data_IF_624456603624
#
_entry.id   IF_624456603624
#
_cell.length_a   1.000
_cell.length_b   1.000
_cell.length_c   1.000
_cell.angle_alpha   90.00
_cell.angle_beta   90.00
_cell.angle_gamma   90.00
#
_symmetry.space_group_name_H-M   'P 1'
#
loop_
_entity.id
_entity.type
_entity.pdbx_description
1 polymer ?
#
# COMPACT_ATOMS: atom_id res chain seq x y z
N UNK A 1 13.57 2.92 -26.93
CA UNK A 1 13.59 2.37 -26.02
C UNK A 1 12.34 1.78 -25.86
N UNK A 2 12.19 0.35 -25.42
CA UNK A 2 10.81 -0.11 -24.95
C UNK A 2 10.68 -0.30 -23.65
N UNK A 3 8.82 0.33 -23.49
CA UNK A 3 8.66 0.25 -21.59
C UNK A 3 8.31 -1.39 -21.58
N UNK A 4 8.60 -1.88 -20.72
CA UNK A 4 7.92 -2.78 -20.07
C UNK A 4 6.83 -2.45 -19.50
N UNK A 5 5.34 -2.52 -19.79
CA UNK A 5 4.09 -2.36 -19.11
C UNK A 5 4.02 -3.74 -18.37
N UNK A 6 3.51 -3.62 -17.02
CA UNK A 6 3.19 -4.49 -16.16
C UNK A 6 1.84 -3.76 -15.71
N UNK A 7 0.57 -4.66 -15.58
CA UNK A 7 -0.70 -4.27 -15.45
C UNK A 7 -1.37 -5.07 -14.58
N UNK A 8 -1.45 -4.36 -13.02
CA UNK A 8 -2.37 -5.14 -11.75
C UNK A 8 -3.23 -4.15 -11.69
N UNK A 9 -4.85 -4.26 -11.77
CA UNK A 9 -5.55 -3.52 -11.51
C UNK A 9 -5.88 -3.77 -9.57
N UNK A 10 -5.67 -2.49 -9.35
CA UNK A 10 -5.84 -2.07 -8.23
C UNK A 10 -7.38 -1.15 -7.79
N UNK A 11 -8.48 -1.15 -7.31
CA UNK A 11 -9.72 -0.08 -7.08
C UNK A 11 -9.75 0.36 -6.12
N UNK A 12 -9.91 1.29 -6.27
CA UNK A 12 -9.90 2.64 -5.02
C UNK A 12 -11.02 2.31 -3.84
N UNK A 13 -12.00 0.85 -3.95
CA UNK A 13 -13.44 1.09 -3.19
C UNK A 13 -13.62 -0.37 -2.96
N UNK A 14 -12.47 -1.16 -3.68
CA UNK A 14 -12.22 -2.47 -2.87
C UNK A 14 -11.37 -3.13 -2.69
N UNK A 15 -11.02 -3.71 -1.46
CA UNK A 15 -9.79 -4.18 -0.53
C UNK A 15 -8.97 -5.35 -2.14
N UNK A 16 -7.98 -5.13 -2.01
CA UNK A 16 -6.99 -6.13 -2.73
C UNK A 16 -6.93 -7.53 -2.22
N UNK A 17 -7.28 -8.37 -2.75
CA UNK A 17 -6.85 -9.89 -2.37
C UNK A 17 -5.20 -9.63 -2.27
N UNK A 18 -5.29 -10.69 -0.74
CA UNK A 18 -3.91 -10.85 -0.18
C UNK A 18 -2.77 -11.39 -0.92
N UNK A 19 -3.39 -12.40 -1.97
CA UNK A 19 -2.70 -13.03 -3.08
C UNK A 19 -2.30 -12.05 -4.36
N UNK A 20 -3.32 -10.74 -4.68
CA UNK A 20 -2.39 -9.65 -5.46
C UNK A 20 -1.90 -8.66 -5.26
N UNK A 21 -2.08 -8.44 -3.60
CA UNK A 21 -1.01 -7.73 -2.73
C UNK A 21 0.05 -8.21 -2.99
N UNK A 22 0.61 -9.84 -2.41
CA UNK A 22 1.55 -10.89 -2.67
C UNK A 22 2.35 -10.74 -3.89
N UNK A 23 1.50 -10.43 -4.89
CA UNK A 23 2.08 -10.77 -6.33
C UNK A 23 2.60 -9.91 -6.96
N UNK A 24 2.12 -8.29 -6.29
CA UNK A 24 2.59 -7.06 -6.17
C UNK A 24 4.03 -6.61 -5.73
N UNK A 25 4.22 -7.34 -4.27
CA UNK A 25 5.33 -6.98 -3.56
C UNK A 25 6.71 -7.67 -4.46
N UNK A 26 6.27 -9.11 -5.08
CA UNK A 26 6.94 -9.46 -6.43
C UNK A 26 7.71 -9.02 -7.20
N UNK A 27 6.27 -8.53 -7.97
CA UNK A 27 7.14 -7.87 -8.86
C UNK A 27 7.94 -6.67 -8.57
N UNK A 28 7.71 -5.88 -7.63
CA UNK A 28 8.36 -4.92 -6.61
C UNK A 28 9.59 -5.00 -6.51
N UNK A 29 10.26 -6.57 -6.29
CA UNK A 29 11.38 -7.00 -6.17
C UNK A 29 12.21 -7.32 -7.31
N UNK A 30 11.43 -7.67 -8.57
CA UNK A 30 12.19 -8.21 -9.60
C UNK A 30 11.76 -7.03 -10.60
N UNK A 31 11.73 -5.73 -10.51
CA UNK A 31 11.51 -5.16 -12.00
C UNK A 31 12.57 -4.83 -11.85
N UNK A 32 13.38 -4.33 -12.82
CA UNK A 32 14.54 -3.29 -13.34
C UNK A 32 14.24 -1.84 -13.32
N UNK A 33 15.05 -1.37 -12.76
CA UNK A 33 15.29 0.01 -12.98
C UNK A 33 15.73 0.85 -14.06
N UNK A 34 15.00 2.19 -14.36
CA UNK A 34 14.07 2.90 -13.27
C UNK A 34 12.19 2.74 -13.76
N UNK A 35 11.79 2.72 -12.82
CA UNK A 35 10.41 2.37 -12.79
C UNK A 35 9.43 3.83 -12.46
N UNK A 36 8.35 3.37 -13.61
CA UNK A 36 7.10 4.74 -13.15
C UNK A 36 5.95 3.87 -12.55
N UNK A 37 5.28 4.43 -11.41
CA UNK A 37 3.81 3.74 -11.30
C UNK A 37 2.92 4.98 -11.71
N UNK A 38 1.79 4.44 -12.23
CA UNK A 38 0.59 5.36 -12.87
C UNK A 38 -0.51 4.96 -12.58
N UNK A 39 -1.65 5.14 -11.94
CA UNK A 39 -3.09 5.09 -11.81
C UNK A 39 -4.00 6.23 -12.76
N UNK A 40 -5.28 5.46 -13.10
CA UNK A 40 -6.33 6.78 -13.77
C UNK A 40 -5.92 8.05 -13.48
N UNK A 41 -5.92 8.20 -11.91
CA UNK A 41 -5.84 9.62 -11.30
C UNK A 41 -4.70 9.91 -10.15
N UNK A 42 -3.74 9.25 -10.77
CA UNK A 42 -2.68 9.11 -9.93
C UNK A 42 -2.68 9.54 -8.06
N UNK A 43 -3.74 9.34 -7.72
CA UNK A 43 -3.56 10.11 -6.10
C UNK A 43 -3.74 8.50 -5.54
N UNK A 44 -4.64 7.56 -5.85
CA UNK A 44 -5.15 6.03 -5.18
C UNK A 44 -4.67 5.03 -4.69
N UNK A 45 -4.72 4.17 -6.20
CA UNK A 45 -3.44 3.34 -6.39
C UNK A 45 -1.45 3.01 -6.52
N UNK A 46 -1.30 4.64 -7.01
CA UNK A 46 0.00 4.87 -7.33
C UNK A 46 0.71 5.09 -5.87
N UNK A 47 0.20 6.25 -4.79
CA UNK A 47 0.25 5.92 -3.61
C UNK A 47 0.51 4.82 -2.45
N UNK A 48 -0.39 4.10 -2.83
CA UNK A 48 -0.08 2.72 -2.08
C UNK A 48 0.92 2.16 -2.49
N UNK A 49 1.44 1.63 -3.59
CA UNK A 49 1.94 1.25 -4.57
C UNK A 49 3.76 1.71 -4.15
N UNK A 50 3.82 3.26 -4.60
CA UNK A 50 4.93 4.06 -3.91
C UNK A 50 5.55 3.62 -2.78
N UNK A 51 4.51 3.40 -1.37
CA UNK A 51 4.67 3.09 -0.53
C UNK A 51 5.13 1.51 0.09
N UNK A 52 4.53 0.54 -0.29
CA UNK A 52 4.84 -0.50 -0.34
C UNK A 52 6.28 -0.71 -0.91
N UNK A 53 6.51 -0.02 -2.17
CA UNK A 53 7.92 -0.20 -2.79
C UNK A 53 9.14 0.36 -1.68
N UNK A 54 9.09 1.56 -1.45
CA UNK A 54 9.31 1.38 0.07
C UNK A 54 9.52 0.99 1.21
N UNK A 55 8.56 0.73 1.24
CA UNK A 55 8.66 -0.27 2.81
C UNK A 55 9.19 -1.97 1.84
N UNK A 56 8.88 -2.38 1.18
CA UNK A 56 9.70 -3.65 0.60
C UNK A 56 11.03 -3.88 0.26
N UNK A 57 10.95 -2.67 -0.87
CA UNK A 57 12.75 -2.77 -1.76
C UNK A 57 13.77 -1.53 -1.25
N UNK A 58 12.84 -1.10 -0.63
CA UNK A 58 14.46 0.13 0.53
C UNK A 58 14.18 -0.20 1.63
N UNK A 59 13.70 -0.71 2.02
CA UNK A 59 13.38 -1.14 3.87
C UNK A 59 13.52 0.19 5.02
N UNK A 60 12.59 1.28 3.55
CA UNK A 60 12.21 2.50 4.64
C UNK A 60 11.28 2.08 5.97
N UNK A 61 11.06 2.44 7.21
CA UNK A 61 10.73 2.02 7.51
C UNK A 61 9.05 2.80 7.88
N UNK A 62 7.84 2.19 7.61
CA UNK A 62 6.11 2.38 7.44
C UNK A 62 6.20 3.64 8.21
N UNK A 63 7.18 3.73 9.04
CA UNK A 63 6.96 5.59 10.38
C UNK A 63 7.33 6.43 10.04
N UNK A 64 7.96 6.58 8.81
CA UNK A 64 8.61 7.39 7.83
C UNK A 64 7.21 8.72 7.25
N UNK A 65 7.07 9.71 8.30
CA UNK A 65 6.04 10.43 8.29
C UNK A 65 5.66 10.95 7.14
N UNK A 66 4.11 11.52 7.37
CA UNK A 66 3.08 12.48 6.46
C UNK A 66 4.19 13.24 6.12
N UNK A 67 5.02 14.26 6.61
CA UNK A 67 5.99 15.10 6.21
C UNK A 67 7.01 15.07 5.45
N UNK A 68 7.84 13.75 5.34
CA UNK A 68 8.94 13.24 4.46
C UNK A 68 8.82 12.50 3.08
N UNK A 69 7.82 12.05 2.76
CA UNK A 69 7.44 12.02 1.30
C UNK A 69 7.39 13.51 0.46
N UNK A 70 7.60 14.47 1.26
CA UNK A 70 8.02 15.70 -0.13
C UNK A 70 8.93 16.30 -0.92
N UNK A 71 10.22 14.96 -0.41
CA UNK A 71 11.93 15.25 -0.82
C UNK A 71 11.25 13.81 -2.27
N UNK A 72 10.80 12.93 -1.68
CA UNK A 72 10.90 12.15 -2.66
C UNK A 72 9.66 12.30 -3.69
N UNK A 73 9.85 13.30 -4.54
CA UNK A 73 8.74 13.54 -5.67
C UNK A 73 7.05 13.39 -5.40
N UNK A 74 6.36 13.21 -4.44
CA UNK A 74 5.25 12.83 -4.21
C UNK A 74 4.54 14.09 -3.07
N UNK A 75 3.93 15.06 -3.29
CA UNK A 75 2.70 15.74 -2.90
C UNK A 75 1.56 15.31 -2.40
N UNK A 76 1.21 13.99 -1.91
CA UNK A 76 -0.16 13.32 -1.84
C UNK A 76 -0.70 14.06 -0.18
N UNK A 77 -1.17 15.24 -0.89
CA UNK A 77 -2.41 15.56 -0.05
C UNK A 77 -3.75 14.65 -0.42
N UNK A 78 -4.18 13.44 1.25
CA UNK A 78 -5.09 13.16 1.51
C UNK A 78 -6.02 13.63 1.46
N UNK A 79 -7.02 14.08 0.78
CA UNK A 79 -8.16 14.75 0.58
C UNK A 79 -9.63 13.69 1.21
N UNK A 80 -9.11 12.20 0.60
CA UNK A 80 -10.21 11.08 0.55
C UNK A 80 -9.54 10.13 0.81
N UNK A 81 -9.83 9.48 2.07
CA UNK A 81 -9.56 7.97 2.74
C UNK A 81 -9.97 7.35 1.56
N UNK A 82 -9.23 6.05 0.52
CA UNK A 82 -9.35 5.27 0.04
C UNK A 82 -9.34 3.80 0.39
N UNK A 83 -9.46 2.92 0.42
CA UNK A 83 -9.62 1.53 0.28
C UNK A 83 -8.07 1.15 0.42
N UNK A 84 -7.63 1.47 -0.27
CA UNK A 84 -5.60 1.44 -0.42
C UNK A 84 -5.36 1.98 0.76
N UNK A 85 -5.44 3.36 1.28
CA UNK A 85 -5.16 3.80 2.54
C UNK A 85 -5.39 3.32 3.77
N UNK A 86 -6.89 3.13 3.61
CA UNK A 86 -7.22 1.93 4.87
C UNK A 86 -6.54 0.77 5.05
N UNK A 87 -5.91 0.03 4.03
CA UNK A 87 -5.27 -1.41 4.23
C UNK A 87 -3.49 -0.74 5.16
N UNK A 88 -2.80 0.43 4.41
CA UNK A 88 -1.99 1.24 4.96
C UNK A 88 -2.30 1.49 6.63
N UNK A 89 -3.06 1.96 6.64
CA UNK A 89 -3.58 2.91 8.45
C UNK A 89 -3.63 1.07 8.94
N UNK A 90 -4.83 0.14 8.67
CA UNK A 90 -4.26 -0.89 9.47
C UNK A 90 -3.05 -1.76 9.31
N UNK A 91 -2.70 -2.03 8.83
CA UNK A 91 -1.06 -1.94 8.63
C UNK A 91 0.09 -1.84 9.91
N UNK A 92 -0.38 -0.07 9.71
CA UNK A 92 0.66 0.41 10.40
C UNK A 92 0.37 0.48 12.17
N UNK A 93 -1.50 0.42 12.00
CA UNK A 93 -1.58 0.09 13.49
C UNK A 93 -1.51 -1.11 14.24
N UNK A 94 -1.40 -2.35 13.51
CA UNK A 94 -0.80 -3.62 13.83
C UNK A 94 0.89 -3.39 14.24
N UNK A 95 1.76 -3.04 12.99
CA UNK A 95 2.75 -2.60 13.47
C UNK A 95 3.44 -1.74 14.98
N UNK A 96 2.59 -1.26 15.19
CA UNK A 96 2.24 -0.36 16.43
C UNK A 96 2.45 -1.44 17.32
N UNK A 97 1.99 -2.60 17.60
CA UNK A 97 2.14 -3.68 18.81
C UNK A 97 3.24 -4.86 18.31
N UNK A 98 3.52 -5.29 16.86
CA UNK A 98 4.14 -5.83 17.08
C UNK A 98 5.05 -5.58 15.50
N UNK A 99 6.47 -5.78 15.51
CA UNK A 99 7.58 -5.07 15.14
C UNK A 99 7.33 -6.17 13.05
N UNK A 100 6.52 -6.16 12.44
CA UNK A 100 6.16 -7.36 11.42
C UNK A 100 6.08 -6.78 9.88
N UNK A 101 6.85 -7.22 8.90
CA UNK A 101 7.30 -6.55 7.75
C UNK A 101 6.08 -6.32 6.94
N UNK A 102 6.20 -5.46 5.99
CA UNK A 102 4.70 -5.66 5.26
C UNK A 102 4.22 -6.81 4.80
N UNK A 103 5.17 -7.55 3.78
CA UNK A 103 5.01 -8.91 3.06
C UNK A 103 4.46 -10.02 4.12
N UNK A 104 4.47 -9.91 5.46
CA UNK A 104 4.93 -10.84 6.50
C UNK A 104 3.38 -10.71 7.04
N UNK A 105 3.20 -9.34 7.47
CA UNK A 105 1.73 -9.27 7.56
C UNK A 105 0.36 -9.24 7.19
N UNK A 106 1.47 -9.32 5.43
CA UNK A 106 -0.20 -9.33 4.64
C UNK A 106 -0.27 -10.77 4.40
N UNK A 107 1.15 -11.81 4.55
CA UNK A 107 1.07 -13.58 3.93
C UNK A 107 0.06 -13.74 5.35
N UNK A 108 0.37 -13.47 6.64
CA UNK A 108 -0.63 -13.86 7.96
C UNK A 108 -1.30 -13.70 8.74
N UNK A 109 -1.48 -12.21 8.09
CA UNK A 109 -2.77 -11.59 8.81
C UNK A 109 -3.61 -10.44 8.25
N UNK A 110 -3.37 -10.44 7.23
CA UNK A 110 -4.53 -9.98 6.19
C UNK A 110 -5.76 -10.62 5.64
N UNK A 111 -6.86 -9.96 5.69
CA UNK A 111 -7.88 -10.51 5.42
C UNK A 111 -8.84 -9.65 4.88
N UNK A 112 -8.98 -9.53 3.24
CA UNK A 112 -9.63 -8.83 2.45
C UNK A 112 -11.03 -8.40 2.47
N UNK A 113 -11.79 -9.41 3.27
CA UNK A 113 -13.24 -8.88 3.31
C UNK A 113 -13.55 -7.83 5.13
N UNK A 114 -12.56 -8.56 6.00
CA UNK A 114 -12.06 -7.32 7.31
C UNK A 114 -12.20 -6.57 6.94
N UNK A 115 -10.84 -6.19 5.87
CA UNK A 115 -10.50 -5.16 5.48
C UNK A 115 -11.81 -4.14 4.74
N UNK A 116 -12.89 -4.68 3.95
CA UNK A 116 -13.84 -3.97 3.46
C UNK A 116 -14.55 -3.77 4.10
N UNK A 117 -14.78 -4.46 5.10
CA UNK A 117 -16.28 -4.35 5.95
C UNK A 117 -15.99 -3.16 6.80
N UNK A 118 -14.44 -3.26 7.49
CA UNK A 118 -13.93 -2.18 8.11
C UNK A 118 -13.89 -0.45 7.32
N UNK A 119 -13.49 -0.62 6.53
CA UNK A 119 -13.46 0.27 5.04
C UNK A 119 -14.74 0.84 4.76
N UNK A 120 -15.75 0.07 4.82
CA UNK A 120 -17.63 0.45 4.89
C UNK A 120 -18.03 1.05 6.35
N UNK A 121 -17.49 0.51 7.14
CA UNK A 121 -18.16 0.41 8.66
C UNK A 121 -17.44 2.15 9.49
N UNK A 122 -16.17 2.26 8.72
CA UNK A 122 -15.59 3.73 8.84
C UNK A 122 -15.18 3.28 10.75
N UNK A 123 -15.08 2.30 11.10
CA UNK A 123 -14.37 1.98 12.56
C UNK A 123 -12.83 2.62 12.64
N UNK A 124 -12.53 3.27 13.80
CA UNK A 124 -10.94 3.58 13.67
C UNK A 124 -10.05 2.26 13.13
N UNK A 125 -8.99 2.68 12.25
CA UNK A 125 -8.41 1.37 11.80
C UNK A 125 -7.41 0.65 12.91
N UNK A 126 -7.45 1.01 14.61
CA UNK A 126 -6.75 -0.04 15.62
C UNK A 126 -7.62 -0.89 15.90
N UNK A 127 -9.43 -0.92 15.85
CA UNK A 127 -9.86 -2.02 15.98
C UNK A 127 -9.41 -3.14 15.28
N UNK A 128 -9.20 -2.77 13.72
CA UNK A 128 -8.84 -3.94 12.76
C UNK A 128 -7.79 -4.53 12.76
N UNK A 129 -6.69 -3.86 13.86
CA UNK A 129 -5.44 -4.13 13.86
C UNK A 129 -5.09 -6.02 15.11
#
# INVERSE_FOLDING_TARGET
>A
MSLNLINRPLIADRAAPAVLILEIVQILRDIKHPVVFRGKSGINPTGFIATVYLMVVKAVPAVYEKGQISTFSFGITFAKRNINHYILDVYHARNYHAAVGFEDGTKNNYDDEKIQAGFHNKPPPRELA
#
